data_IF_837300847929
#
_entry.id   IF_837300847929
#
_cell.length_a   1.000
_cell.length_b   1.000
_cell.length_c   1.000
_cell.angle_alpha   90.00
_cell.angle_beta   90.00
_cell.angle_gamma   90.00
#
_symmetry.space_group_name_H-M   'P 1'
#
loop_
_entity.id
_entity.type
_entity.pdbx_description
1 polymer ?
#
# COMPACT_ATOMS: atom_id res chain seq x y z
N UNK A 1 -10.59 -11.09 -13.18
CA UNK A 1 -10.59 -11.08 -11.59
C UNK A 1 -9.54 -9.74 -11.50
N UNK A 2 -9.96 -8.89 -10.55
CA UNK A 2 -9.53 -7.63 -10.19
C UNK A 2 -8.74 -7.55 -8.95
N UNK A 3 -7.42 -7.68 -9.02
CA UNK A 3 -6.68 -7.96 -7.88
C UNK A 3 -5.70 -5.80 -7.58
N UNK A 4 -6.43 -5.79 -6.59
CA UNK A 4 -5.87 -4.74 -5.84
C UNK A 4 -4.69 -4.58 -5.47
N UNK A 5 -3.29 -4.08 -5.70
CA UNK A 5 -2.47 -4.28 -4.91
C UNK A 5 -1.95 -3.26 -4.29
N UNK A 6 -1.74 -3.37 -2.96
CA UNK A 6 -1.61 -1.79 -2.23
C UNK A 6 -0.37 -2.20 -1.56
N UNK A 7 -0.21 -0.97 -0.79
CA UNK A 7 1.69 -0.43 -0.21
C UNK A 7 1.66 0.71 0.23
N UNK A 8 2.74 0.76 1.03
CA UNK A 8 2.27 2.33 1.63
C UNK A 8 3.64 3.22 0.67
N UNK A 9 4.91 2.83 0.65
CA UNK A 9 5.37 3.35 -0.94
C UNK A 9 6.39 2.48 -1.94
N UNK A 10 5.89 2.43 -2.92
CA UNK A 10 6.07 1.89 -3.72
C UNK A 10 7.85 2.49 -4.69
N UNK A 11 9.04 1.77 -4.39
CA UNK A 11 9.78 2.31 -4.89
C UNK A 11 10.49 0.89 -5.87
N UNK A 12 10.59 1.39 -7.21
CA UNK A 12 10.97 -0.08 -7.50
C UNK A 12 12.49 0.55 -8.09
N UNK A 13 13.90 -0.21 -8.12
CA UNK A 13 14.09 -1.32 -7.76
C UNK A 13 14.00 -2.08 -6.64
N UNK A 14 14.00 -1.10 -5.12
CA UNK A 14 13.79 -1.62 -3.55
C UNK A 14 13.12 -2.57 -3.71
N UNK A 15 11.78 -1.98 -4.06
CA UNK A 15 10.37 -2.86 -3.49
C UNK A 15 9.79 -3.91 -4.45
N UNK A 16 10.36 -4.23 -5.76
CA UNK A 16 10.29 -4.72 -6.61
C UNK A 16 9.56 -6.41 -6.85
N UNK A 17 9.60 -6.91 -5.26
CA UNK A 17 9.09 -7.69 -4.54
C UNK A 17 7.39 -7.65 -4.99
N UNK A 18 6.78 -6.74 -4.19
CA UNK A 18 5.52 -6.19 -4.58
C UNK A 18 5.07 -6.06 -5.34
N UNK A 19 5.64 -6.34 -6.94
CA UNK A 19 4.84 -6.16 -7.62
C UNK A 19 5.63 -7.35 -8.52
N UNK A 20 5.91 -8.26 -7.90
CA UNK A 20 6.29 -9.70 -8.63
C UNK A 20 5.07 -10.76 -8.78
N UNK A 21 3.99 -10.77 -8.35
CA UNK A 21 2.59 -11.60 -8.43
C UNK A 21 2.27 -10.92 -9.71
N UNK A 22 2.32 -9.49 -9.59
CA UNK A 22 1.54 -8.71 -10.97
C UNK A 22 2.35 -9.23 -12.00
N UNK A 23 3.49 -9.25 -12.20
CA UNK A 23 4.54 -9.58 -13.59
C UNK A 23 4.32 -11.11 -13.47
N UNK A 24 4.19 -11.65 -12.50
CA UNK A 24 4.05 -13.29 -12.96
C UNK A 24 2.48 -13.63 -13.25
N UNK A 25 1.60 -12.89 -13.01
CA UNK A 25 0.11 -13.08 -13.68
C UNK A 25 -0.59 -11.93 -14.27
N UNK A 26 0.12 -12.05 -15.29
CA UNK A 26 -0.29 -10.52 -16.49
C UNK A 26 -1.99 -10.97 -16.88
N UNK A 27 -2.81 -12.42 -16.74
CA UNK A 27 -3.56 -13.04 -17.30
C UNK A 27 -5.04 -12.04 -15.96
N UNK A 28 -4.15 -11.32 -14.84
CA UNK A 28 -5.16 -10.52 -14.07
C UNK A 28 -4.99 -9.13 -14.30
N UNK A 29 -6.61 -8.38 -14.45
CA UNK A 29 -6.55 -7.14 -14.28
C UNK A 29 -6.16 -6.67 -12.33
N UNK A 30 -4.60 -6.13 -12.77
CA UNK A 30 -3.59 -5.95 -11.68
C UNK A 30 -3.71 -3.88 -11.92
N UNK A 31 -3.75 -3.51 -10.24
CA UNK A 31 -3.88 -2.14 -10.34
C UNK A 31 -2.76 -2.12 -9.16
N UNK A 32 -1.89 -1.21 -9.19
CA UNK A 32 -1.33 -0.63 -7.48
C UNK A 32 -2.13 0.26 -6.88
N UNK A 33 -2.18 0.57 -5.52
CA UNK A 33 -2.85 1.60 -5.22
C UNK A 33 -1.51 1.84 -4.01
N UNK A 34 -0.80 2.78 -4.04
CA UNK A 34 0.09 3.31 -2.97
C UNK A 34 0.13 4.94 -2.83
N UNK A 35 0.30 5.45 -1.40
CA UNK A 35 0.67 6.64 -1.60
C UNK A 35 1.56 7.40 -2.30
N UNK A 36 2.81 7.03 -2.62
CA UNK A 36 3.47 7.58 -3.76
C UNK A 36 4.41 6.34 -3.94
N UNK A 37 4.57 6.47 -5.38
CA UNK A 37 5.62 5.78 -6.55
C UNK A 37 6.96 6.81 -6.76
N UNK A 38 8.12 6.33 -6.70
CA UNK A 38 9.15 6.47 -7.49
C UNK A 38 9.40 4.71 -8.45
N UNK A 39 9.50 4.85 -9.98
CA UNK A 39 9.70 3.47 -10.51
C UNK A 39 10.19 3.79 -11.82
N UNK A 40 11.31 3.28 -11.34
CA UNK A 40 12.51 3.51 -12.63
C UNK A 40 12.84 2.30 -13.93
N UNK A 41 12.43 1.18 -13.38
CA UNK A 41 12.13 0.40 -14.23
C UNK A 41 11.03 0.43 -15.27
N UNK A 42 11.54 0.22 -16.34
CA UNK A 42 9.99 0.57 -17.49
C UNK A 42 9.48 -0.31 -18.15
N UNK A 43 10.06 -1.60 -17.49
CA UNK A 43 8.99 -3.08 -17.67
C UNK A 43 8.38 -3.15 -16.68
N UNK A 44 8.14 -2.65 -16.00
CA UNK A 44 6.81 -2.28 -14.71
C UNK A 44 5.68 -1.77 -15.97
N UNK A 45 4.69 -2.63 -16.34
CA UNK A 45 3.44 -2.24 -16.85
C UNK A 45 1.93 -1.87 -15.77
N UNK A 46 2.28 -2.38 -14.96
CA UNK A 46 1.24 -2.49 -14.09
C UNK A 46 0.59 -0.79 -13.38
N UNK A 47 -0.53 -0.14 -14.19
CA UNK A 47 -1.15 0.93 -13.18
C UNK A 47 -0.89 0.92 -11.95
N UNK A 48 -0.74 2.26 -11.79
CA UNK A 48 -0.41 3.00 -10.71
C UNK A 48 -1.28 4.32 -10.08
N UNK A 49 -2.14 3.99 -9.05
CA UNK A 49 -2.63 5.06 -8.06
C UNK A 49 -2.25 5.37 -7.32
N UNK A 50 -1.30 6.98 -7.70
CA UNK A 50 -0.78 7.54 -5.94
C UNK A 50 -1.63 8.49 -5.74
N UNK A 51 -1.80 8.21 -4.48
CA UNK A 51 -2.81 9.27 -3.22
C UNK A 51 -1.73 10.35 -2.87
N UNK A 52 -0.86 10.14 -2.80
CA UNK A 52 0.33 11.10 -2.02
C UNK A 52 1.41 11.42 -2.71
N UNK A 53 1.52 11.99 -3.92
CA UNK A 53 3.10 11.81 -4.97
C UNK A 53 3.72 12.85 -4.16
N UNK A 54 3.27 13.73 -3.82
CA UNK A 54 4.19 15.17 -3.14
C UNK A 54 4.71 14.43 -2.05
N UNK A 55 4.42 13.49 -1.58
CA UNK A 55 5.07 13.18 -0.30
C UNK A 55 6.46 12.64 -0.37
N UNK A 56 6.96 12.29 -1.23
CA UNK A 56 8.51 11.70 -1.61
C UNK A 56 9.13 13.64 -2.26
N UNK A 57 10.20 13.57 -1.32
CA UNK A 57 10.96 14.89 -0.98
C UNK A 57 10.46 15.86 0.18
N UNK A 58 9.20 15.75 0.16
CA UNK A 58 9.11 16.87 1.01
C UNK A 58 9.58 16.64 2.75
N UNK A 59 9.34 18.32 3.29
CA UNK A 59 9.97 18.14 4.61
C UNK A 59 8.80 17.33 5.42
N UNK A 60 9.03 16.96 6.68
CA UNK A 60 8.86 15.65 7.56
C UNK A 60 7.29 16.17 7.77
N UNK A 61 6.78 17.57 8.37
CA UNK A 61 5.42 17.85 8.79
C UNK A 61 4.65 17.72 7.18
N UNK A 62 5.14 18.02 6.10
CA UNK A 62 4.34 18.57 4.94
C UNK A 62 4.15 17.03 4.55
N UNK A 63 5.08 16.13 4.47
CA UNK A 63 5.01 14.59 4.47
C UNK A 63 4.06 13.35 5.02
N UNK A 64 4.07 14.26 6.83
CA UNK A 64 2.74 13.62 7.52
C UNK A 64 1.48 13.68 6.89
N UNK A 65 1.27 15.16 6.91
CA UNK A 65 -0.23 15.38 6.13
C UNK A 65 -0.24 15.40 5.32
N UNK A 66 0.37 14.89 4.43
CA UNK A 66 -0.04 14.44 2.76
C UNK A 66 -0.22 13.24 3.10
N UNK A 67 0.77 12.12 3.59
CA UNK A 67 0.37 11.01 4.02
C UNK A 67 -1.12 10.52 4.33
N UNK A 68 -1.41 11.38 5.58
CA UNK A 68 -2.54 11.31 6.23
C UNK A 68 -3.51 11.42 5.47
N UNK A 69 -3.80 12.58 4.33
CA UNK A 69 -4.95 12.73 3.74
C UNK A 69 -4.83 11.65 2.54
N UNK A 70 -3.55 10.78 2.23
CA UNK A 70 -3.11 10.13 0.40
C UNK A 70 -4.16 8.74 1.38
N UNK A 71 -4.29 8.59 2.85
CA UNK A 71 -4.68 7.25 2.91
C UNK A 71 -6.30 7.46 2.51
N UNK A 72 -6.93 8.38 3.16
CA UNK A 72 -8.69 8.54 2.78
C UNK A 72 -8.89 8.86 1.62
N UNK A 73 -7.97 9.17 0.39
CA UNK A 73 -7.67 9.42 -1.19
C UNK A 73 -7.47 7.44 -1.49
N UNK A 74 -6.44 7.31 -1.37
CA UNK A 74 -5.86 5.72 -1.47
C UNK A 74 -7.53 4.44 -0.89
N UNK A 75 -8.03 4.72 0.22
CA UNK A 75 -9.34 3.50 0.26
C UNK A 75 -10.25 4.28 -0.45
N UNK A 76 -10.62 4.97 -0.93
CA UNK A 76 -11.47 5.89 -2.18
C UNK A 76 -10.99 5.15 -3.74
N UNK A 77 -10.13 5.28 -3.64
CA UNK A 77 -9.95 4.98 -4.57
C UNK A 77 -9.56 3.29 -4.85
N UNK A 78 -9.12 2.40 -3.97
CA UNK A 78 -9.43 1.28 -3.88
C UNK A 78 -10.70 0.99 -3.92
N UNK A 79 -12.14 1.28 -2.98
CA UNK A 79 -13.58 1.23 -3.36
C UNK A 79 -13.92 1.51 -4.58
N UNK A 80 -13.73 2.65 -5.28
CA UNK A 80 -14.15 3.16 -6.55
C UNK A 80 -13.70 1.68 -7.76
N UNK A 81 -12.51 1.19 -7.54
CA UNK A 81 -12.23 0.17 -8.41
C UNK A 81 -12.93 -1.02 -8.40
N UNK A 82 -13.28 -1.02 -7.23
CA UNK A 82 -13.96 -2.13 -6.98
C UNK A 82 -13.74 -3.59 -7.28
N UNK A 83 -12.31 -3.72 -6.54
CA UNK A 83 -11.53 -5.27 -6.84
C UNK A 83 -12.51 -6.24 -6.65
N UNK A 84 -12.10 -7.60 -6.55
CA UNK A 84 -12.30 -8.81 -6.47
C UNK A 84 -11.40 -9.60 -5.13
N UNK A 85 -10.04 -8.81 -4.89
CA UNK A 85 -9.45 -9.04 -3.91
C UNK A 85 -8.37 -7.79 -3.67
N UNK A 86 -8.17 -7.55 -2.13
CA UNK A 86 -7.17 -6.75 -2.00
C UNK A 86 -5.79 -7.49 -1.53
N UNK A 87 -4.83 -7.42 -2.17
CA UNK A 87 -3.49 -7.86 -1.41
C UNK A 87 -2.61 -6.48 -1.05
N UNK A 88 -2.49 -6.43 0.06
CA UNK A 88 -1.45 -5.55 0.98
C UNK A 88 -0.11 -6.17 1.22
N UNK A 89 0.75 -5.35 0.79
CA UNK A 89 2.44 -5.97 0.78
C UNK A 89 2.77 -4.98 2.19
N UNK A 90 3.48 -5.25 3.06
CA UNK A 90 3.76 -5.08 4.14
C UNK A 90 2.55 -4.53 5.09
N UNK A 91 2.21 -4.86 6.70
CA UNK A 91 1.07 -4.60 7.38
C UNK A 91 1.31 -3.28 7.70
N UNK A 92 2.41 -2.42 7.41
CA UNK A 92 3.08 -1.03 8.54
C UNK A 92 1.84 -0.05 7.74
N UNK A 93 1.10 0.29 6.43
CA UNK A 93 0.56 1.18 5.81
C UNK A 93 -0.74 -0.04 5.49
N UNK A 94 -1.53 -0.82 5.91
CA UNK A 94 -2.59 -1.64 5.97
C UNK A 94 -4.00 -1.23 5.67
N UNK A 95 -3.72 0.16 6.80
CA UNK A 95 -5.38 0.56 7.30
C UNK A 95 -6.01 0.91 6.05
N UNK A 96 -5.58 2.09 5.01
CA UNK A 96 -6.86 1.83 3.76
C UNK A 96 -7.34 0.90 3.25
N UNK A 97 -6.45 -0.21 3.26
CA UNK A 97 -6.62 -1.52 2.59
C UNK A 97 -7.43 -2.39 3.48
N UNK A 98 -7.70 -2.38 4.74
CA UNK A 98 -8.00 -2.98 5.65
C UNK A 98 -9.39 -1.97 5.67
N UNK A 99 -9.90 -1.19 5.44
CA UNK A 99 -11.13 -0.05 5.72
C UNK A 99 -11.77 -0.19 4.47
N UNK A 100 -10.98 -0.45 3.58
CA UNK A 100 -11.48 -0.82 1.78
C UNK A 100 -12.53 -2.00 1.56
N UNK A 101 -11.42 -3.35 2.12
CA UNK A 101 -12.26 -4.32 2.34
C UNK A 101 -12.99 -4.47 3.21
N UNK A 102 -13.61 -3.67 4.52
CA UNK A 102 -14.37 -3.77 5.94
C UNK A 102 -15.62 -3.52 4.64
N UNK A 103 -15.58 -2.14 3.77
CA UNK A 103 -16.40 -1.39 3.44
C UNK A 103 -17.08 -2.33 1.86
N UNK A 104 -16.44 -3.14 1.46
CA UNK A 104 -16.63 -3.57 0.12
C UNK A 104 -17.09 -5.17 0.94
N UNK A 105 -17.03 -5.76 1.61
CA UNK A 105 -16.70 -7.15 1.76
C UNK A 105 -15.52 -7.87 0.97
N UNK A 106 -14.87 -7.72 0.21
CA UNK A 106 -13.79 -8.07 -0.27
C UNK A 106 -12.78 -7.86 0.24
N UNK A 107 -12.54 -9.66 -0.22
CA UNK A 107 -11.16 -10.21 0.37
C UNK A 107 -10.17 -9.57 0.84
N UNK A 108 -9.41 -9.78 2.08
CA UNK A 108 -7.68 -8.81 2.31
C UNK A 108 -6.76 -9.93 2.43
N UNK A 109 -5.95 -10.44 1.48
CA UNK A 109 -4.57 -11.01 1.55
C UNK A 109 -3.52 -10.05 2.05
N UNK A 110 -2.89 -10.14 3.09
CA UNK A 110 -1.87 -9.86 3.67
C UNK A 110 -0.12 -10.39 3.65
N UNK A 111 0.47 -10.24 2.21
CA UNK A 111 1.78 -10.54 2.80
C UNK A 111 2.92 -9.43 3.92
N UNK A 112 3.31 -10.41 4.87
CA UNK A 112 4.45 -9.86 5.51
C UNK A 112 5.64 -10.02 5.13
N UNK A 113 6.35 -9.01 5.10
CA UNK A 113 8.47 -9.02 4.58
C UNK A 113 9.08 -8.78 5.76
N UNK A 114 9.61 -9.53 6.60
CA UNK A 114 10.27 -9.50 7.83
C UNK A 114 10.14 -8.62 8.65
N UNK A 115 10.42 -7.57 8.51
CA UNK A 115 10.32 -5.82 9.32
C UNK A 115 8.87 -5.81 9.81
N UNK A 116 7.99 -6.39 9.09
CA UNK A 116 6.40 -6.10 9.72
C UNK A 116 5.72 -7.33 10.56
N UNK A 117 6.59 -8.87 10.43
CA UNK A 117 5.85 -10.07 10.96
C UNK A 117 6.57 -9.67 12.52
N UNK A 118 7.46 -8.68 12.77
CA UNK A 118 7.77 -8.69 14.27
C UNK A 118 6.96 -7.14 14.84
N UNK A 119 6.78 -7.19 15.87
CA UNK A 119 6.52 -6.05 16.52
C UNK A 119 7.97 -5.20 16.85
N UNK A 120 8.10 -4.17 16.17
CA UNK A 120 9.71 -3.12 16.55
C UNK A 120 8.92 -2.77 18.30
N UNK A 121 9.66 -3.25 18.76
CA UNK A 121 10.13 -2.63 20.22
C UNK A 121 10.61 -1.22 20.45
N UNK A 122 10.11 -0.30 19.48
CA UNK A 122 10.38 0.94 19.06
C UNK A 122 9.66 1.59 20.63
N UNK A 123 10.40 3.44 21.21
CA UNK A 123 9.87 4.35 21.60
C UNK A 123 9.20 5.37 20.46
N UNK A 124 7.97 6.22 20.85
CA UNK A 124 7.56 7.06 20.00
C UNK A 124 6.47 6.92 19.25
N UNK A 125 5.99 8.35 18.55
CA UNK A 125 4.42 8.15 18.00
C UNK A 125 4.57 7.22 16.43
N UNK A 126 5.87 7.23 15.91
CA UNK A 126 6.09 6.06 15.19
C UNK A 126 5.99 4.79 15.46
N UNK A 127 6.22 4.38 16.43
CA UNK A 127 6.22 2.63 17.03
C UNK A 127 5.19 2.51 17.29
N UNK A 128 4.05 3.72 17.83
CA UNK A 128 2.63 3.23 18.44
C UNK A 128 1.84 3.27 16.72
N UNK A 129 1.97 4.69 16.01
CA UNK A 129 1.51 4.47 14.50
C UNK A 129 1.70 2.95 13.51
N UNK A 130 3.20 2.33 14.09
CA UNK A 130 3.14 0.83 13.38
C UNK A 130 2.62 0.06 13.97
N UNK A 131 2.55 -0.49 15.17
CA UNK A 131 1.60 -1.25 16.03
C UNK A 131 0.31 -1.13 15.97
N UNK A 132 -0.58 -0.09 16.07
CA UNK A 132 -1.80 -0.15 15.56
C UNK A 132 -1.97 -0.19 14.09
N UNK A 133 -1.14 0.19 13.17
CA UNK A 133 -1.42 -0.28 11.73
C UNK A 133 -1.26 -1.87 11.91
N UNK A 134 -0.23 -2.91 12.28
CA UNK A 134 -0.39 -4.05 12.56
C UNK A 134 -1.67 -4.92 13.08
N UNK A 135 -1.95 -4.41 14.17
CA UNK A 135 -3.26 -4.74 15.00
C UNK A 135 -4.40 -4.81 13.89
N UNK A 136 -4.69 -4.12 12.89
CA UNK A 136 -5.45 -3.76 11.98
C UNK A 136 -5.64 -4.99 10.96
N UNK A 137 -4.37 -5.29 10.55
CA UNK A 137 -4.03 -5.90 9.34
C UNK A 137 -4.13 -7.37 9.69
#
# INVERSE_FOLDING_TARGET
MRVALTKGTLLVPPTYFALSHALAMPELDWRAFTLAARITDPTVTVPINEAAPRALGSPLPLRVTAQARGMGQMRRAITAWNPDVIHQHQATWSLPAVRAARETGVPLVVTLHGGDAYPRLGRGAGAAWNARNQRSA
#
